data_IF_431489192380
#
_entry.id   IF_431489192380
#
_cell.length_a   1.000
_cell.length_b   1.000
_cell.length_c   1.000
_cell.angle_alpha   90.00
_cell.angle_beta   90.00
_cell.angle_gamma   90.00
#
_symmetry.space_group_name_H-M   'P 1'
#
loop_
_entity.id
_entity.type
_entity.pdbx_description
1 polymer ?
#
# COMPACT_ATOMS: atom_id res chain seq x y z
N UNK A 1 38.54 11.12 20.84
CA UNK A 1 37.61 10.15 21.23
C UNK A 1 37.22 10.99 19.34
N UNK A 2 36.82 10.18 18.19
CA UNK A 2 35.98 10.18 16.96
C UNK A 2 35.01 10.13 17.16
N UNK A 3 33.97 10.72 17.46
CA UNK A 3 32.50 10.11 17.83
C UNK A 3 32.31 9.55 15.93
N UNK A 4 32.13 8.42 16.17
CA UNK A 4 31.44 7.61 14.80
C UNK A 4 30.09 8.15 14.10
N UNK A 5 29.74 8.57 13.28
CA UNK A 5 28.59 9.05 13.10
C UNK A 5 27.66 7.86 12.71
N UNK A 6 26.35 7.99 13.97
CA UNK A 6 25.23 6.37 13.31
C UNK A 6 24.93 6.46 11.85
N UNK A 7 25.26 5.77 11.44
CA UNK A 7 24.81 5.52 10.33
C UNK A 7 23.85 3.92 10.36
N UNK A 8 22.55 3.96 10.55
CA UNK A 8 21.51 2.94 10.21
C UNK A 8 20.05 3.92 9.89
N UNK A 9 20.05 3.40 8.79
CA UNK A 9 18.60 3.36 8.21
C UNK A 9 17.71 3.17 8.48
N UNK A 10 16.44 3.76 9.39
CA UNK A 10 15.36 3.96 9.40
C UNK A 10 15.05 5.25 9.42
N UNK A 11 14.61 4.82 8.09
CA UNK A 11 13.46 5.29 7.67
C UNK A 11 12.50 5.52 8.53
N UNK A 12 11.97 6.04 9.45
CA UNK A 12 10.85 6.04 10.61
C UNK A 12 9.99 6.23 9.11
N UNK A 13 9.15 5.76 8.33
CA UNK A 13 8.18 6.10 7.84
C UNK A 13 6.95 6.96 8.81
N UNK A 14 6.73 7.78 8.86
CA UNK A 14 6.38 9.02 9.78
C UNK A 14 4.48 8.25 9.34
N UNK A 15 3.89 7.99 10.65
CA UNK A 15 2.79 7.35 10.09
C UNK A 15 1.56 8.14 9.06
N UNK A 16 2.17 9.13 8.70
CA UNK A 16 1.19 10.42 8.26
C UNK A 16 1.56 10.07 6.24
N UNK A 17 3.04 9.36 6.57
CA UNK A 17 3.61 9.21 5.18
C UNK A 17 3.09 7.82 4.66
N UNK A 18 2.98 6.46 5.42
CA UNK A 18 2.16 5.09 5.51
C UNK A 18 1.01 5.78 4.95
N UNK A 19 0.14 6.20 5.67
CA UNK A 19 -1.12 6.64 5.54
C UNK A 19 -1.17 6.94 3.74
N UNK A 20 -0.92 7.94 3.33
CA UNK A 20 -0.38 8.62 2.33
C UNK A 20 -0.42 7.19 1.20
N UNK A 21 0.34 6.49 1.49
CA UNK A 21 1.44 5.35 0.23
C UNK A 21 -0.15 4.46 0.31
N UNK A 22 -0.73 4.20 1.69
CA UNK A 22 -2.02 3.20 1.13
C UNK A 22 -2.99 4.04 0.88
N UNK A 23 -3.64 5.32 0.85
CA UNK A 23 -4.27 5.68 0.35
C UNK A 23 -4.15 5.78 -0.83
N UNK A 24 -2.88 6.05 -1.43
CA UNK A 24 -2.36 6.08 -3.20
C UNK A 24 -2.64 4.78 -3.44
N UNK A 25 -2.20 3.72 -2.80
CA UNK A 25 -1.96 2.45 -3.14
C UNK A 25 -3.63 1.51 -3.82
N UNK A 26 -4.37 2.04 -2.43
CA UNK A 26 -6.06 1.76 -3.25
C UNK A 26 -6.64 2.56 -4.28
N UNK A 27 -6.47 4.20 -4.47
CA UNK A 27 -6.56 4.84 -5.86
C UNK A 27 -6.09 3.85 -7.15
N UNK A 28 -4.41 3.33 -7.13
CA UNK A 28 -4.25 2.67 -8.41
C UNK A 28 -4.78 1.27 -8.52
N UNK A 29 -5.19 0.91 -7.43
CA UNK A 29 -5.69 -0.65 -7.62
C UNK A 29 -7.21 -0.24 -7.91
N UNK A 30 -8.17 0.28 -7.60
CA UNK A 30 -9.34 0.85 -8.14
C UNK A 30 -9.25 0.99 -9.28
N UNK A 31 -8.49 1.98 -9.86
CA UNK A 31 -7.90 2.54 -11.72
C UNK A 31 -7.49 1.29 -12.41
N UNK A 32 -6.93 0.73 -11.97
CA UNK A 32 -6.31 -0.45 -12.27
C UNK A 32 -7.62 -1.69 -12.79
N UNK A 33 -8.38 -2.12 -11.62
CA UNK A 33 -9.95 -2.69 -11.58
C UNK A 33 -10.34 -2.01 -12.47
N UNK A 34 -10.40 -0.86 -12.78
CA UNK A 34 -11.93 0.19 -13.80
C UNK A 34 -11.18 -0.68 -15.09
N UNK A 35 -9.53 -0.08 -15.43
CA UNK A 35 -9.09 -0.22 -16.64
C UNK A 35 -9.29 -1.86 -17.53
N UNK A 36 -8.65 -2.97 -16.42
CA UNK A 36 -8.77 -4.30 -16.61
C UNK A 36 -10.19 -4.53 -16.85
N UNK A 37 -11.46 -4.24 -16.29
CA UNK A 37 -13.04 -4.49 -16.14
C UNK A 37 -13.05 -4.38 -17.56
N UNK A 38 -12.11 -3.65 -19.08
CA UNK A 38 -12.67 -3.57 -20.25
C UNK A 38 -11.68 -4.56 -21.11
N UNK A 39 -10.67 -5.33 -20.11
CA UNK A 39 -9.93 -6.10 -21.09
C UNK A 39 -10.08 -7.19 -20.07
N UNK A 40 -10.96 -8.20 -20.52
CA UNK A 40 -11.93 -9.36 -20.03
C UNK A 40 -10.78 -10.26 -19.60
N UNK A 41 -9.48 -10.22 -20.02
CA UNK A 41 -8.31 -11.55 -20.21
C UNK A 41 -7.25 -11.72 -19.44
N UNK A 42 -7.29 -11.14 -18.11
CA UNK A 42 -6.46 -11.84 -16.92
C UNK A 42 -7.17 -11.83 -15.19
N UNK A 43 -7.77 -13.16 -15.50
CA UNK A 43 -8.58 -13.68 -14.38
C UNK A 43 -7.52 -13.48 -12.83
N UNK A 44 -6.04 -13.96 -13.10
CA UNK A 44 -5.25 -13.98 -12.16
C UNK A 44 -5.12 -12.45 -11.61
N UNK A 45 -4.92 -11.48 -12.64
CA UNK A 45 -4.71 -10.09 -12.15
C UNK A 45 -5.79 -9.63 -11.31
N UNK A 46 -6.96 -9.74 -12.27
CA UNK A 46 -8.30 -9.35 -11.12
C UNK A 46 -8.28 -10.29 -9.57
N UNK A 47 -7.88 -11.38 -9.87
CA UNK A 47 -7.92 -11.69 -8.19
C UNK A 47 -6.48 -11.30 -7.35
N UNK A 48 -5.40 -10.89 -7.88
CA UNK A 48 -4.45 -10.08 -7.58
C UNK A 48 -4.48 -8.76 -6.71
N UNK A 49 -5.55 -8.03 -8.02
CA UNK A 49 -5.93 -6.64 -7.13
C UNK A 49 -6.28 -7.30 -6.35
N UNK A 50 -8.26 -7.74 -6.04
CA UNK A 50 -8.85 -8.20 -4.84
C UNK A 50 -8.05 -8.40 -3.76
N UNK A 51 -7.22 -9.28 -3.64
CA UNK A 51 -6.01 -9.66 -2.79
C UNK A 51 -5.70 -8.59 -2.19
N UNK A 52 -4.52 -7.45 -2.65
CA UNK A 52 -4.35 -6.60 -2.39
C UNK A 52 -5.30 -5.14 -1.52
N UNK A 53 -6.32 -5.29 -2.63
CA UNK A 53 -7.28 -4.49 -1.71
C UNK A 53 -7.96 -4.97 -0.57
N UNK A 54 -8.19 -6.17 -0.21
CA UNK A 54 -8.60 -7.09 1.00
C UNK A 54 -6.88 -6.82 2.34
N UNK A 55 -5.88 -6.89 1.66
CA UNK A 55 -5.10 -6.55 2.50
C UNK A 55 -5.01 -5.33 3.03
N UNK A 56 -5.30 -4.26 2.05
CA UNK A 56 -5.05 -3.16 2.70
C UNK A 56 -6.30 -2.56 3.68
N UNK A 57 -7.62 -3.45 3.53
CA UNK A 57 -8.48 -3.29 3.99
C UNK A 57 -8.47 -3.78 5.79
N UNK A 58 -7.70 -5.03 5.82
CA UNK A 58 -7.82 -5.41 7.21
C UNK A 58 -6.59 -4.68 7.79
N UNK A 59 -5.31 -3.85 7.14
CA UNK A 59 -4.29 -3.60 7.48
C UNK A 59 -5.23 -1.92 7.86
N UNK A 60 -6.14 -1.08 7.67
CA UNK A 60 -6.66 -0.06 7.85
C UNK A 60 -7.81 -0.71 8.89
N UNK A 61 -8.66 -1.77 8.94
CA UNK A 61 -8.77 -2.45 10.01
C UNK A 61 -8.00 -2.11 11.31
N UNK A 62 -6.95 -2.89 11.28
CA UNK A 62 -6.16 -3.16 12.29
C UNK A 62 -5.02 -1.94 12.69
N UNK A 63 -5.33 -1.01 12.15
CA UNK A 63 -4.87 0.17 13.05
C UNK A 63 -5.83 1.09 13.09
N UNK A 64 -7.10 0.46 12.92
CA UNK A 64 -8.64 1.31 13.24
C UNK A 64 -8.71 2.57 12.81
N UNK A 65 -7.72 2.94 11.51
CA UNK A 65 -7.99 4.02 10.72
C UNK A 65 -7.77 4.84 10.74
N UNK A 66 -6.18 4.80 11.66
CA UNK A 66 -5.00 5.41 11.49
C UNK A 66 -4.19 5.78 10.55
N UNK A 67 -4.05 4.70 9.24
CA UNK A 67 -3.67 5.00 8.17
C UNK A 67 -4.46 5.99 7.36
#
# INVERSE_FOLDING_TARGET
>A
MKSIPVSIYEEEVRPTEAARHVAGARHLLTELRKKLGRFEDCPELQEAITKLEMALNILTAKTGGML
#
